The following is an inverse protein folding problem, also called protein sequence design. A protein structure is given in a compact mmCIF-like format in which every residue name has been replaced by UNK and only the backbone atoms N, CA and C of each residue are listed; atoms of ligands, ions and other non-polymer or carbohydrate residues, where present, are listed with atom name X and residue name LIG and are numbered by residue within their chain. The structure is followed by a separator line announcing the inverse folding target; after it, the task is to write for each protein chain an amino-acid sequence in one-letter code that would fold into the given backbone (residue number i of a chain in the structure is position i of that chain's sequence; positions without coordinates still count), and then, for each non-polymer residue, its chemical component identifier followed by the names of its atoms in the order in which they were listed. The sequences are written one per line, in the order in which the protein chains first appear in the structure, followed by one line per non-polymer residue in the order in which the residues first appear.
data_IF_330891428816
#
_entry.id   IF_330891428816
#
_cell.length_a   1.000
_cell.length_b   1.000
_cell.length_c   1.000
_cell.angle_alpha   90.00
_cell.angle_beta   90.00
_cell.angle_gamma   90.00
#
_symmetry.space_group_name_H-M   'P 1'
#
loop_
_entity.id
_entity.type
_entity.pdbx_description
1 polymer ?
#
# COMPACT_ATOMS: atom_id res chain seq x y z
N UNK A 1 37.61 -54.11 -15.89
CA UNK A 1 37.40 -55.30 -16.72
C UNK A 1 36.61 -54.31 -18.20
N UNK A 2 36.72 -53.73 -19.41
CA UNK A 2 36.18 -53.70 -20.31
C UNK A 2 34.69 -52.65 -20.28
N UNK A 3 34.64 -51.81 -20.35
CA UNK A 3 34.30 -51.53 -22.56
C UNK A 3 34.33 -49.85 -22.69
N UNK A 4 35.09 -49.01 -22.39
CA UNK A 4 35.21 -47.74 -23.03
C UNK A 4 35.68 -47.64 -24.65
N UNK A 5 36.50 -48.24 -25.18
CA UNK A 5 36.88 -48.33 -26.31
C UNK A 5 35.97 -47.75 -27.86
N UNK A 6 34.94 -48.64 -27.22
CA UNK A 6 33.59 -49.12 -28.25
C UNK A 6 33.06 -47.86 -28.52
N UNK A 7 32.67 -46.84 -27.70
CA UNK A 7 31.91 -45.67 -27.33
C UNK A 7 32.67 -44.47 -28.27
N UNK A 8 33.80 -44.61 -27.88
CA UNK A 8 34.71 -43.28 -28.96
C UNK A 8 34.95 -43.22 -30.46
N UNK A 9 34.84 -45.35 -30.23
CA UNK A 9 35.04 -45.48 -31.94
C UNK A 9 33.39 -44.97 -32.98
N UNK A 10 32.65 -45.12 -32.29
CA UNK A 10 31.15 -45.43 -32.86
C UNK A 10 30.91 -43.56 -32.96
N UNK A 11 31.08 -42.64 -31.90
CA UNK A 11 30.96 -41.53 -31.70
C UNK A 11 32.28 -40.71 -33.41
N UNK A 12 33.65 -41.02 -32.94
CA UNK A 12 34.38 -40.53 -34.12
C UNK A 12 33.99 -41.13 -35.79
N UNK A 13 33.72 -42.13 -36.16
CA UNK A 13 32.80 -42.69 -37.43
C UNK A 13 31.41 -41.76 -37.74
N UNK A 14 30.45 -41.29 -36.80
CA UNK A 14 29.21 -40.51 -36.85
C UNK A 14 29.58 -39.18 -37.31
N UNK A 15 31.00 -38.53 -36.76
CA UNK A 15 31.42 -37.17 -36.27
C UNK A 15 32.03 -37.10 -38.46
N UNK A 16 32.93 -38.24 -38.64
CA UNK A 16 33.62 -38.73 -39.70
C UNK A 16 32.75 -38.78 -41.25
N UNK A 17 31.53 -39.25 -40.62
CA UNK A 17 30.56 -39.49 -41.93
C UNK A 17 29.95 -38.06 -42.15
N UNK A 18 29.79 -37.49 -40.73
CA UNK A 18 28.39 -36.25 -41.24
C UNK A 18 29.36 -34.78 -41.77
N UNK A 19 31.03 -34.98 -41.19
CA UNK A 19 31.43 -33.42 -42.42
C UNK A 19 31.63 -34.55 -43.27
N UNK A 20 31.72 -35.92 -43.63
CA UNK A 20 32.70 -35.38 -45.08
C UNK A 20 31.25 -35.39 -46.07
N UNK A 21 29.99 -35.36 -45.54
CA UNK A 21 28.72 -35.84 -46.19
C UNK A 21 28.47 -34.00 -46.71
N UNK A 22 28.89 -33.27 -45.37
CA UNK A 22 28.65 -31.79 -46.04
C UNK A 22 29.76 -31.03 -46.60
N UNK A 23 31.07 -31.57 -46.73
CA UNK A 23 32.08 -30.61 -47.40
C UNK A 23 31.67 -31.44 -48.72
N UNK A 24 31.46 -32.40 -49.05
CA UNK A 24 31.12 -32.55 -50.33
C UNK A 24 29.91 -31.78 -51.39
N UNK A 25 28.85 -31.32 -50.36
CA UNK A 25 27.44 -30.65 -51.07
C UNK A 25 28.33 -29.34 -51.42
N UNK A 26 28.80 -28.82 -50.94
CA UNK A 26 29.40 -27.38 -51.29
C UNK A 26 30.52 -26.84 -52.28
N UNK A 27 30.80 -28.00 -53.28
CA UNK A 27 32.09 -28.14 -53.82
C UNK A 27 31.42 -28.50 -55.24
N UNK A 28 30.30 -28.75 -55.37
CA UNK A 28 30.16 -28.52 -57.13
C UNK A 28 28.67 -27.51 -57.06
N UNK A 29 29.11 -26.27 -56.82
CA UNK A 29 28.46 -24.91 -57.24
C UNK A 29 29.20 -23.79 -57.39
N UNK A 30 30.58 -24.16 -57.64
CA UNK A 30 31.30 -23.06 -58.59
C UNK A 30 31.98 -23.21 -60.05
N UNK A 31 31.40 -22.40 -61.34
CA UNK A 31 31.77 -22.06 -62.45
C UNK A 31 30.93 -21.46 -63.21
N UNK A 32 30.84 -20.09 -63.60
CA UNK A 32 30.95 -19.23 -64.66
C UNK A 32 30.35 -19.55 -65.64
N UNK A 33 29.29 -18.74 -66.12
CA UNK A 33 29.30 -17.54 -66.99
C UNK A 33 28.71 -16.79 -67.09
N UNK A 34 28.35 -15.32 -67.30
CA UNK A 34 27.41 -14.33 -67.47
C UNK A 34 27.43 -14.53 -69.50
N UNK A 35 26.07 -14.28 -69.74
CA UNK A 35 25.49 -13.49 -70.49
C UNK A 35 23.98 -13.87 -71.28
N UNK A 36 23.65 -12.83 -71.36
CA UNK A 36 22.46 -12.63 -72.42
C UNK A 36 20.91 -12.89 -72.19
N UNK A 37 20.25 -12.27 -72.27
CA UNK A 37 18.78 -12.38 -72.76
C UNK A 37 18.03 -13.17 -72.99
N UNK A 38 17.32 -14.07 -72.61
CA UNK A 38 15.33 -14.46 -73.11
C UNK A 38 14.72 -15.13 -72.16
N UNK A 39 13.70 -15.57 -72.46
CA UNK A 39 12.79 -16.15 -71.32
C UNK A 39 13.02 -17.32 -71.73
N UNK A 40 13.09 -18.56 -70.93
CA UNK A 40 12.14 -19.60 -70.23
C UNK A 40 11.90 -20.09 -68.92
N UNK A 41 10.77 -20.40 -68.74
CA UNK A 41 10.60 -20.96 -67.08
C UNK A 41 11.25 -22.16 -67.01
N UNK A 42 11.58 -22.23 -65.70
CA UNK A 42 12.16 -23.47 -65.31
C UNK A 42 11.63 -23.56 -63.90
N UNK A 43 10.83 -24.19 -63.44
CA UNK A 43 10.25 -24.51 -61.84
C UNK A 43 11.67 -25.60 -61.52
N UNK A 44 12.97 -25.25 -60.84
CA UNK A 44 13.32 -26.10 -59.76
C UNK A 44 12.75 -27.00 -59.31
N UNK A 45 12.61 -27.90 -59.54
CA UNK A 45 12.34 -29.28 -58.99
C UNK A 45 12.97 -29.88 -58.30
N UNK A 46 13.88 -29.10 -56.84
CA UNK A 46 14.78 -29.19 -56.13
C UNK A 46 14.81 -28.72 -55.02
N UNK A 47 13.35 -28.24 -54.40
CA UNK A 47 13.12 -27.85 -52.82
C UNK A 47 12.27 -28.65 -52.45
N UNK A 48 12.02 -29.65 -52.86
CA UNK A 48 10.79 -30.69 -52.33
C UNK A 48 11.49 -31.86 -51.91
N UNK A 49 12.62 -32.03 -52.36
CA UNK A 49 14.04 -33.75 -51.60
C UNK A 49 14.69 -33.30 -50.68
N UNK A 50 14.49 -31.78 -50.33
CA UNK A 50 15.59 -31.18 -48.83
C UNK A 50 14.53 -31.57 -47.50
N UNK A 51 13.69 -31.78 -47.47
CA UNK A 51 12.56 -31.82 -45.89
C UNK A 51 12.40 -33.19 -46.13
N UNK A 52 12.10 -34.10 -46.58
CA UNK A 52 12.33 -35.43 -47.03
C UNK A 52 13.20 -36.07 -46.66
N UNK A 53 14.30 -36.07 -45.97
CA UNK A 53 15.60 -36.72 -45.70
C UNK A 53 16.00 -36.08 -44.33
N UNK A 54 15.48 -35.54 -43.48
CA UNK A 54 15.78 -35.11 -42.11
C UNK A 54 14.50 -35.55 -41.16
N UNK A 55 14.22 -36.33 -41.09
CA UNK A 55 13.11 -37.14 -40.50
C UNK A 55 13.00 -38.62 -40.58
N UNK A 56 14.31 -39.32 -40.12
CA UNK A 56 14.47 -40.92 -40.07
C UNK A 56 13.74 -41.06 -38.75
N UNK A 57 12.65 -41.62 -38.04
CA UNK A 57 12.05 -41.89 -37.41
C UNK A 57 13.24 -42.92 -36.19
N UNK A 58 14.09 -43.14 -36.56
CA UNK A 58 15.03 -44.09 -35.82
C UNK A 58 15.74 -43.05 -34.89
N UNK A 59 16.18 -42.02 -35.35
CA UNK A 59 16.87 -40.68 -34.70
C UNK A 59 15.96 -40.01 -33.78
N UNK A 60 15.05 -39.89 -33.90
CA UNK A 60 14.40 -39.29 -33.23
C UNK A 60 14.48 -40.58 -31.62
N UNK A 61 13.90 -41.61 -31.68
CA UNK A 61 14.04 -42.82 -31.18
C UNK A 61 15.80 -42.81 -30.32
N UNK A 62 16.52 -42.78 -30.91
CA UNK A 62 17.75 -42.72 -30.37
C UNK A 62 18.01 -41.53 -29.38
N UNK A 63 17.57 -40.51 -29.88
CA UNK A 63 18.10 -39.03 -29.10
C UNK A 63 16.96 -39.36 -27.63
N UNK A 64 15.57 -39.92 -27.80
CA UNK A 64 14.71 -40.19 -26.49
C UNK A 64 15.22 -41.45 -25.62
N UNK A 65 15.87 -42.41 -26.55
CA UNK A 65 16.33 -43.49 -25.55
C UNK A 65 17.55 -43.29 -24.71
N UNK A 66 18.44 -42.17 -25.13
CA UNK A 66 19.55 -41.83 -25.05
C UNK A 66 19.40 -40.65 -23.63
N UNK A 67 18.15 -39.97 -23.76
CA UNK A 67 18.08 -38.47 -22.80
C UNK A 67 17.33 -39.62 -21.50
N UNK A 68 16.30 -40.76 -21.64
CA UNK A 68 15.77 -41.51 -20.86
C UNK A 68 17.12 -42.32 -20.55
N UNK A 69 18.30 -43.00 -20.53
CA UNK A 69 19.27 -43.45 -20.20
C UNK A 69 20.14 -42.31 -19.31
N UNK A 70 20.50 -41.77 -19.43
CA UNK A 70 21.20 -40.68 -18.99
C UNK A 70 19.97 -39.92 -17.89
N UNK A 71 18.91 -39.36 -18.20
CA UNK A 71 17.77 -39.43 -16.64
C UNK A 71 17.94 -40.42 -15.75
N UNK A 72 18.00 -41.79 -15.95
CA UNK A 72 18.05 -42.74 -15.58
C UNK A 72 19.34 -42.43 -14.54
N UNK A 73 20.74 -42.41 -14.88
CA UNK A 73 21.70 -42.19 -14.19
C UNK A 73 21.52 -40.46 -13.59
N UNK A 74 20.69 -39.53 -13.67
CA UNK A 74 20.97 -38.69 -13.17
C UNK A 74 21.68 -37.11 -13.65
N UNK A 75 21.88 -37.33 -15.16
CA UNK A 75 22.07 -36.45 -15.66
C UNK A 75 21.02 -35.96 -17.07
N UNK A 76 21.17 -34.77 -17.11
CA UNK A 76 20.45 -34.02 -18.00
C UNK A 76 21.27 -33.06 -19.01
N UNK A 77 20.59 -33.06 -19.98
CA UNK A 77 21.41 -32.02 -21.19
C UNK A 77 20.39 -31.07 -21.10
N UNK A 78 20.88 -29.52 -21.54
CA UNK A 78 20.32 -28.47 -21.50
C UNK A 78 20.07 -28.03 -22.66
N UNK A 79 19.74 -26.71 -23.00
CA UNK A 79 19.38 -26.11 -24.09
C UNK A 79 20.83 -25.33 -25.00
N UNK A 80 22.03 -25.71 -24.03
CA UNK A 80 22.95 -25.37 -24.84
C UNK A 80 24.08 -26.32 -24.73
N UNK A 81 23.21 -27.72 -25.37
CA UNK A 81 23.95 -28.92 -25.16
C UNK A 81 24.97 -29.66 -24.54
N UNK A 82 24.61 -28.64 -23.01
CA UNK A 82 25.72 -29.18 -21.63
C UNK A 82 25.22 -30.01 -20.72
N UNK A 83 25.84 -30.96 -20.22
CA UNK A 83 25.45 -31.88 -19.41
C UNK A 83 25.46 -31.42 -17.69
N UNK A 84 24.08 -31.65 -17.50
CA UNK A 84 24.33 -31.24 -15.72
C UNK A 84 23.41 -32.26 -14.83
N UNK A 85 23.95 -32.16 -13.66
CA UNK A 85 23.22 -33.20 -13.26
C UNK A 85 21.81 -32.69 -12.09
N UNK A 86 21.13 -31.99 -12.52
CA UNK A 86 19.81 -31.27 -11.90
C UNK A 86 19.28 -30.72 -13.37
N UNK A 87 17.77 -31.35 -13.82
CA UNK A 87 17.16 -30.89 -14.30
C UNK A 87 17.24 -29.46 -14.46
N UNK A 88 17.48 -28.89 -16.07
CA UNK A 88 17.67 -27.11 -16.30
C UNK A 88 15.90 -27.25 -15.95
N UNK A 89 15.08 -27.56 -16.07
CA UNK A 89 13.64 -27.12 -16.11
C UNK A 89 13.44 -26.78 -14.36
N UNK A 90 13.78 -27.52 -13.55
CA UNK A 90 13.46 -27.80 -12.39
C UNK A 90 14.59 -26.46 -11.45
N UNK A 91 15.45 -26.31 -12.28
CA UNK A 91 16.63 -25.15 -11.85
C UNK A 91 15.78 -23.70 -11.98
N UNK A 92 15.26 -23.53 -13.49
CA UNK A 92 14.65 -22.29 -13.59
C UNK A 92 13.36 -22.32 -12.49
N UNK A 93 12.50 -23.02 -12.86
CA UNK A 93 11.51 -23.17 -11.73
C UNK A 93 11.88 -22.76 -10.70
N UNK A 94 12.97 -23.32 -10.01
CA UNK A 94 13.19 -23.12 -8.43
C UNK A 94 13.77 -21.41 -8.52
N UNK A 95 14.65 -20.98 -9.43
CA UNK A 95 14.89 -19.75 -9.63
C UNK A 95 13.75 -18.68 -9.58
N UNK A 96 13.21 -18.95 -10.42
CA UNK A 96 11.48 -18.31 -10.71
C UNK A 96 10.84 -17.63 -9.52
N UNK A 97 11.11 -19.03 -8.60
CA UNK A 97 10.16 -19.03 -7.24
C UNK A 97 10.39 -18.42 -6.20
N UNK A 98 12.36 -18.13 -6.12
CA UNK A 98 12.88 -17.49 -5.53
C UNK A 98 13.43 -15.96 -6.02
N UNK A 99 13.06 -15.49 -7.03
CA UNK A 99 12.71 -14.50 -7.28
C UNK A 99 10.99 -13.54 -6.65
N UNK A 100 10.19 -14.63 -7.19
CA UNK A 100 8.85 -14.05 -6.29
C UNK A 100 8.64 -14.19 -5.05
N UNK A 101 9.54 -14.96 -4.48
CA UNK A 101 9.40 -14.78 -2.48
C UNK A 101 10.60 -13.53 -2.38
N UNK A 102 11.26 -13.21 -3.27
CA UNK A 102 11.67 -11.95 -2.59
C UNK A 102 11.46 -10.90 -3.16
N UNK A 103 10.18 -10.83 -4.37
CA UNK A 103 9.63 -9.50 -4.43
C UNK A 103 8.47 -9.74 -3.99
N UNK A 104 7.54 -10.46 -3.25
CA UNK A 104 7.02 -10.76 -1.93
C UNK A 104 7.43 -10.40 -0.56
N UNK A 105 8.14 -10.62 -0.60
CA UNK A 105 9.56 -10.30 0.78
C UNK A 105 9.69 -8.71 0.76
N UNK A 106 9.96 -7.69 -0.80
CA UNK A 106 9.86 -6.63 -0.65
C UNK A 106 8.68 -6.07 -0.15
N UNK A 107 7.68 -6.83 -1.20
CA UNK A 107 5.99 -6.09 -1.01
C UNK A 107 5.45 -5.80 0.74
N UNK A 108 6.14 -7.16 1.11
CA UNK A 108 5.73 -7.04 2.82
C UNK A 108 6.29 -6.26 3.64
N UNK A 109 7.90 -5.92 3.36
CA UNK A 109 7.94 -4.76 3.80
C UNK A 109 7.55 -3.16 3.61
N UNK A 110 7.46 -3.40 2.64
CA UNK A 110 6.46 -1.67 2.22
C UNK A 110 5.97 -1.75 3.13
N UNK A 111 4.83 -2.59 3.08
CA UNK A 111 3.33 -2.91 3.67
C UNK A 111 3.56 -2.53 5.42
N UNK A 112 4.37 -3.12 6.25
CA UNK A 112 5.16 -2.96 7.48
C UNK A 112 5.17 -1.62 7.61
N UNK A 113 6.14 -0.93 6.44
CA UNK A 113 6.37 0.42 6.82
C UNK A 113 5.37 1.03 6.60
N UNK A 114 4.13 1.08 5.97
CA UNK A 114 3.28 1.80 5.82
C UNK A 114 2.00 1.92 6.73
N UNK A 115 1.76 0.65 7.34
CA UNK A 115 1.57 0.20 8.57
C UNK A 115 1.62 1.11 9.97
N UNK A 116 3.57 1.23 9.72
CA UNK A 116 4.31 1.58 10.79
C UNK A 116 3.35 3.58 10.88
N UNK A 117 3.38 4.38 9.87
CA UNK A 117 3.26 5.51 9.21
C UNK A 117 2.07 5.20 9.84
N UNK A 118 0.73 4.60 9.48
CA UNK A 118 -0.50 4.89 9.66
C UNK A 118 -0.77 4.95 11.65
N UNK A 119 -0.49 3.69 12.14
CA UNK A 119 -0.14 3.67 13.37
C UNK A 119 0.57 5.12 14.06
N UNK A 120 1.40 5.64 13.56
CA UNK A 120 1.96 7.51 14.11
C UNK A 120 0.87 7.94 13.77
N UNK A 121 0.60 8.21 12.32
CA UNK A 121 -0.70 9.07 12.36
C UNK A 121 -1.88 8.78 13.66
N UNK A 122 -2.81 7.62 13.30
CA UNK A 122 -3.64 7.71 14.18
C UNK A 122 -3.35 8.10 15.57
N UNK A 123 -2.20 7.70 16.37
CA UNK A 123 -1.63 7.91 17.49
C UNK A 123 -1.98 9.66 17.99
N UNK A 124 -1.35 10.02 16.88
CA UNK A 124 -0.89 11.71 16.49
C UNK A 124 -2.98 12.33 16.88
N UNK A 125 -3.33 11.45 15.98
CA UNK A 125 -5.23 12.14 16.08
C UNK A 125 -5.53 11.87 17.30
N UNK A 126 -5.11 10.42 17.89
CA UNK A 126 -5.49 10.03 19.00
C UNK A 126 -5.23 10.98 20.32
N UNK A 127 -4.12 11.80 20.16
CA UNK A 127 -3.34 12.81 21.12
C UNK A 127 -4.13 14.06 20.89
N UNK A 128 -4.25 14.74 19.39
CA UNK A 128 -4.90 16.02 18.75
C UNK A 128 -6.34 15.88 20.12
N UNK A 129 -7.29 14.41 19.88
CA UNK A 129 -8.61 14.52 20.19
C UNK A 129 -8.37 14.81 21.12
N UNK A 130 -8.00 13.81 22.29
CA UNK A 130 -7.72 13.59 23.80
C UNK A 130 -7.65 15.21 24.12
N UNK A 131 -6.52 15.85 23.40
CA UNK A 131 -6.03 17.61 23.98
C UNK A 131 -7.21 18.28 23.37
N UNK A 132 -8.21 18.12 22.96
CA UNK A 132 -9.22 18.64 22.51
C UNK A 132 -10.38 18.83 23.35
N UNK A 133 -10.56 17.42 23.73
CA UNK A 133 -11.44 16.73 24.27
C UNK A 133 -11.24 17.70 26.08
N UNK A 134 -10.26 17.56 26.21
CA UNK A 134 -9.73 18.28 27.48
C UNK A 134 -9.76 19.58 27.77
N UNK A 135 -9.80 20.85 26.88
CA UNK A 135 -10.11 21.77 26.62
C UNK A 135 -11.68 22.24 26.69
N UNK A 136 -12.46 21.42 25.59
CA UNK A 136 -13.56 21.71 26.00
C UNK A 136 -14.52 21.16 26.95
N UNK A 137 -13.68 20.59 28.06
CA UNK A 137 -14.16 20.09 29.17
C UNK A 137 -13.72 21.48 29.98
N UNK A 138 -13.06 22.22 30.30
CA UNK A 138 -12.28 23.20 30.91
C UNK A 138 -13.23 24.42 30.61
N UNK A 139 -13.43 24.47 29.39
CA UNK A 139 -14.33 25.80 28.58
C UNK A 139 -15.73 25.41 29.20
N UNK A 140 -16.41 24.27 29.39
CA UNK A 140 -17.58 24.14 29.67
C UNK A 140 -17.56 23.86 31.27
N UNK A 141 -16.37 23.68 32.10
CA UNK A 141 -16.57 23.61 33.74
C UNK A 141 -16.50 25.47 33.67
N UNK A 142 -15.76 26.34 33.25
CA UNK A 142 -15.52 27.61 33.34
C UNK A 142 -16.48 28.20 33.24
N UNK A 143 -17.39 28.26 31.86
CA UNK A 143 -18.79 28.90 31.52
C UNK A 143 -19.92 28.25 32.86
N UNK A 144 -19.86 26.70 32.94
CA UNK A 144 -20.79 26.47 34.22
C UNK A 144 -20.46 27.41 35.45
N UNK A 145 -19.53 27.46 36.16
CA UNK A 145 -18.81 28.29 37.00
C UNK A 145 -19.04 29.93 36.97
N UNK A 146 -18.97 30.05 36.15
CA UNK A 146 -19.43 31.89 36.11
C UNK A 146 -20.86 31.90 35.95
N UNK A 147 -21.65 30.80 35.37
CA UNK A 147 -23.33 31.23 35.53
C UNK A 147 -23.79 30.82 37.00
N UNK A 148 -22.97 30.18 37.74
CA UNK A 148 -23.26 29.33 38.71
C UNK A 148 -23.03 31.21 39.78
N UNK A 149 -22.08 31.78 39.32
CA UNK A 149 -21.41 33.11 39.70
C UNK A 149 -22.28 34.25 39.48
N UNK A 150 -22.52 34.45 38.67
CA UNK A 150 -23.88 35.48 38.04
C UNK A 150 -25.00 35.16 38.97
N UNK A 151 -25.70 33.65 39.08
CA UNK A 151 -26.74 33.19 39.50
C UNK A 151 -26.71 33.73 41.01
N UNK A 152 -25.58 34.02 41.45
CA UNK A 152 -24.95 34.03 42.84
C UNK A 152 -24.88 35.29 42.81
N UNK A 153 -24.63 36.29 42.76
CA UNK A 153 -24.08 38.06 42.15
C UNK A 153 -25.87 38.24 41.72
N UNK A 154 -26.74 37.92 41.52
CA UNK A 154 -27.57 38.19 40.92
C UNK A 154 -28.96 38.40 42.22
N UNK A 155 -28.48 37.43 42.67
CA UNK A 155 -29.96 36.80 44.56
C UNK A 155 -29.35 38.06 45.56
N UNK A 156 -27.80 37.68 45.49
CA UNK A 156 -27.27 38.95 46.51
C UNK A 156 -27.91 40.01 46.28
N UNK A 157 -28.20 40.60 44.97
CA UNK A 157 -28.11 42.64 44.69
C UNK A 157 -29.81 42.26 44.84
N UNK A 158 -30.53 41.23 44.46
CA UNK A 158 -31.92 41.36 44.73
C UNK A 158 -31.82 41.27 46.71
N UNK A 159 -31.63 40.66 47.20
CA UNK A 159 -31.60 40.67 48.60
C UNK A 159 -31.17 42.23 49.17
N UNK A 160 -30.37 42.82 48.66
CA UNK A 160 -29.59 44.21 48.90
C UNK A 160 -31.59 45.02 48.08
N UNK A 161 -31.40 44.74 47.28
CA UNK A 161 -33.04 45.34 46.63
C UNK A 161 -33.77 45.84 47.60
N UNK A 162 -34.02 44.25 47.85
CA UNK A 162 -35.42 44.08 48.85
C UNK A 162 -34.70 45.07 50.43
N UNK A 163 -34.19 44.71 50.95
CA UNK A 163 -33.52 45.19 52.55
C UNK A 163 -33.44 46.99 52.04
N UNK A 164 -33.42 47.37 50.94
CA UNK A 164 -33.68 48.95 50.80
C UNK A 164 -34.96 49.27 50.54
N UNK A 165 -35.33 48.26 49.77
CA UNK A 165 -36.42 49.02 49.74
C UNK A 165 -37.84 48.79 51.31
N UNK A 166 -37.51 47.79 52.23
CA UNK A 166 -37.73 47.81 53.21
C UNK A 166 -37.76 49.22 54.14
N UNK A 167 -35.99 49.56 54.11
CA UNK A 167 -35.94 51.04 54.67
C UNK A 167 -36.75 51.91 54.19
N UNK A 168 -36.90 52.31 52.97
CA UNK A 168 -37.25 53.18 52.31
C UNK A 168 -38.76 53.27 53.41
N UNK A 169 -39.43 52.31 52.75
CA UNK A 169 -40.93 51.93 53.67
C UNK A 169 -41.18 52.40 55.33
N UNK A 170 -40.10 52.05 55.50
CA UNK A 170 -39.99 52.37 57.37
C UNK A 170 -40.01 53.76 57.30
N UNK A 171 -38.55 54.27 56.98
CA UNK A 171 -38.81 55.82 56.95
C UNK A 171 -40.07 56.66 56.26
N UNK A 172 -40.67 56.28 55.33
CA UNK A 172 -41.89 56.87 54.77
C UNK A 172 -42.75 56.66 56.01
N UNK A 173 -43.19 55.82 56.74
CA UNK A 173 -44.22 55.59 57.72
C UNK A 173 -43.40 56.55 58.85
N UNK A 174 -42.30 56.45 59.17
CA UNK A 174 -41.73 57.75 60.20
C UNK A 174 -41.72 58.47 60.21
N UNK A 175 -41.95 59.06 58.34
CA UNK A 175 -42.19 60.85 57.93
C UNK A 175 -43.71 61.23 58.22
N UNK A 176 -44.46 60.24 57.93
CA UNK A 176 -45.95 60.22 57.81
C UNK A 176 -46.03 60.53 59.31
N UNK A 177 -45.68 59.87 60.57
CA UNK A 177 -46.05 59.84 61.72
C UNK A 177 -45.57 61.45 62.73
N UNK A 178 -44.38 61.75 62.21
CA UNK A 178 -43.30 62.71 62.34
C UNK A 178 -44.48 64.23 61.77
N UNK A 179 -44.68 64.19 60.20
CA UNK A 179 -45.84 65.05 60.20
C UNK A 179 -46.89 65.23 60.77
N UNK A 180 -47.67 64.17 60.83
CA UNK A 180 -48.74 64.12 61.74
C UNK A 180 -48.55 65.31 63.08
N UNK A 181 -47.57 64.45 63.83
CA UNK A 181 -47.21 65.40 64.81
C UNK A 181 -47.02 66.57 65.37
N UNK A 182 -46.05 66.60 64.06
CA UNK A 182 -46.30 68.65 63.34
C UNK A 182 -47.27 69.50 63.39
N UNK A 183 -48.70 69.12 62.48
CA UNK A 183 -49.84 69.35 62.18
C UNK A 183 -50.63 69.75 63.05
N UNK A 184 -50.78 68.58 64.43
CA UNK A 184 -51.17 68.74 65.55
C UNK A 184 -50.29 69.94 66.33
N UNK A 185 -48.95 69.81 66.60
CA UNK A 185 -48.47 70.90 67.31
C UNK A 185 -48.43 72.37 66.35
N UNK A 186 -48.59 72.45 65.24
CA UNK A 186 -49.26 73.82 64.59
C UNK A 186 -50.33 74.44 65.00
N UNK A 187 -51.62 73.06 64.59
CA UNK A 187 -52.63 73.58 65.48
C UNK A 187 -53.14 73.58 66.68
N UNK A 188 -52.57 73.46 67.61
CA UNK A 188 -52.22 73.35 69.08
C UNK A 188 -52.07 75.00 69.40
N UNK A 189 -50.70 75.24 68.46
CA UNK A 189 -50.13 76.68 68.80
C UNK A 189 -51.21 78.00 67.82
N UNK A 190 -51.90 77.64 66.53
CA UNK A 190 -52.78 78.68 66.35
C UNK A 190 -53.85 78.43 67.34
N UNK A 191 -54.87 77.82 67.84
CA UNK A 191 -55.77 77.34 68.73
C UNK A 191 -55.11 78.45 69.77
N UNK A 192 -54.17 78.37 70.79
CA UNK A 192 -53.55 78.76 72.05
C UNK A 192 -52.98 80.55 71.28
N UNK A 193 -52.46 80.95 70.28
CA UNK A 193 -52.57 82.26 69.47
C UNK A 193 -53.78 83.18 69.07
N UNK A 194 -54.97 82.17 68.68
CA UNK A 194 -56.39 82.95 69.15
C UNK A 194 -57.54 82.94 69.88
N UNK A 195 -56.74 81.68 71.21
CA UNK A 195 -57.53 81.70 72.29
C UNK A 195 -56.97 82.76 73.39
N UNK A 196 -56.21 84.00 73.17
CA UNK A 196 -55.87 85.11 73.87
C UNK A 196 -56.82 86.83 73.33
#
# INVERSE_FOLDING_TARGET
HMCLPHLHKKCSRLFRFLYTRYSSRSLSAQRTLRVGANRHVFVSHKKIYFWSYFNDPTELNIIHSMAESLAQAGLYIDDFYKLRIVDPRVTQETNELKEECEKYLSKMNDFKVIIGELFNLISSVAEKVESQKLKAIGSRNLLTSMEKQRDLQQKHLESQILAKKKDIDRLNVQLQSLQKEEAEQTEFIERFLMGR
#
